data_IF_443089947253
#
_entry.id   IF_443089947253
#
_cell.length_a   1.000
_cell.length_b   1.000
_cell.length_c   1.000
_cell.angle_alpha   90.00
_cell.angle_beta   90.00
_cell.angle_gamma   90.00
#
_symmetry.space_group_name_H-M   'P 1'
#
loop_
_entity.id
_entity.type
_entity.pdbx_description
1 polymer ?
#
# COMPACT_ATOMS: atom_id res chain seq x y z
N UNK A 1 -12.80 -4.65 5.03
CA UNK A 1 -12.24 -5.93 3.99
C UNK A 1 -12.68 -7.03 3.39
N UNK A 2 -12.40 -7.32 2.28
CA UNK A 2 -13.05 -7.93 1.57
C UNK A 2 -11.72 -9.61 1.75
N UNK A 3 -12.60 -10.93 1.76
CA UNK A 3 -11.05 -11.81 1.43
C UNK A 3 -11.42 -12.21 0.10
N UNK A 4 -10.37 -12.85 -0.30
CA UNK A 4 -10.08 -13.67 -1.53
C UNK A 4 -9.56 -14.78 -0.95
N UNK A 5 -10.19 -16.27 -1.77
CA UNK A 5 -9.61 -16.99 -1.71
C UNK A 5 -8.27 -17.22 -2.91
N UNK A 6 -7.32 -17.91 -2.83
CA UNK A 6 -6.31 -18.05 -3.21
C UNK A 6 -6.96 -18.94 -4.82
N UNK A 7 -6.76 -18.82 -5.77
CA UNK A 7 -6.87 -20.02 -6.30
C UNK A 7 -6.29 -21.17 -7.26
N UNK A 8 -5.46 -22.17 -7.90
CA UNK A 8 -4.62 -22.18 -8.25
C UNK A 8 -3.72 -21.79 -9.74
N UNK A 9 -2.66 -21.03 -9.60
CA UNK A 9 -1.76 -20.01 -10.68
C UNK A 9 -2.27 -18.88 -10.09
N UNK A 10 -2.85 -18.80 -9.26
CA UNK A 10 -3.08 -16.90 -9.04
C UNK A 10 -1.79 -16.73 -8.02
N UNK A 11 -1.06 -15.65 -8.19
CA UNK A 11 -0.08 -14.54 -7.75
C UNK A 11 -0.74 -13.33 -6.94
N UNK A 12 0.02 -12.81 -6.81
CA UNK A 12 -0.10 -11.52 -6.15
C UNK A 12 -0.84 -10.44 -6.95
N UNK A 13 0.11 -10.31 -8.19
CA UNK A 13 0.13 -9.44 -9.37
C UNK A 13 -1.14 -9.81 -9.87
N UNK A 14 -1.57 -10.90 -10.76
CA UNK A 14 -2.64 -11.30 -10.96
C UNK A 14 -4.20 -10.68 -10.15
N UNK A 15 -3.96 -11.36 -9.07
CA UNK A 15 -5.20 -11.34 -7.49
C UNK A 15 -5.30 -9.61 -8.11
N UNK A 16 -4.13 -8.53 -7.90
CA UNK A 16 -5.01 -7.10 -7.83
C UNK A 16 -5.24 -6.69 -9.12
N UNK A 17 -4.64 -7.09 -10.15
CA UNK A 17 -5.26 -7.07 -11.66
C UNK A 17 -6.56 -7.17 -11.39
N UNK A 18 -7.06 -7.86 -10.88
CA UNK A 18 -8.50 -8.49 -10.93
C UNK A 18 -9.12 -7.02 -10.90
N UNK A 19 -10.32 -7.00 -11.55
CA UNK A 19 -11.14 -5.66 -11.60
C UNK A 19 -12.14 -5.57 -9.96
N UNK A 20 -12.40 -6.77 -10.02
CA UNK A 20 -13.43 -7.09 -8.52
C UNK A 20 -12.23 -6.40 -6.90
N UNK A 21 -11.12 -6.38 -7.31
CA UNK A 21 -10.03 -6.26 -6.08
C UNK A 21 -9.31 -5.07 -6.36
N UNK A 22 -8.37 -4.49 -7.42
CA UNK A 22 -7.93 -3.13 -7.37
C UNK A 22 -8.20 -2.82 -8.79
N UNK A 23 -7.97 -3.40 -9.98
CA UNK A 23 -8.62 -3.13 -11.21
C UNK A 23 -6.70 -2.89 -11.06
N UNK A 24 -6.00 -2.71 -10.77
CA UNK A 24 -4.32 -2.70 -10.78
C UNK A 24 -3.36 -3.56 -10.55
N UNK A 25 -2.34 -4.07 -11.23
CA UNK A 25 -1.50 -5.00 -10.49
C UNK A 25 -0.23 -4.13 -9.80
N UNK A 26 0.07 -2.88 -9.95
CA UNK A 26 0.86 -2.53 -9.28
C UNK A 26 0.46 -2.19 -7.55
N UNK A 27 -0.95 -2.27 -7.59
CA UNK A 27 -1.41 -3.00 -5.72
C UNK A 27 -1.15 -4.31 -5.50
N UNK A 28 -0.40 -5.18 -5.42
CA UNK A 28 -0.06 -5.79 -5.18
C UNK A 28 1.16 -6.08 -3.94
N UNK A 29 1.70 -4.79 -3.70
CA UNK A 29 2.42 -4.49 -2.68
C UNK A 29 1.56 -4.04 -1.32
N UNK A 30 0.39 -3.89 -1.71
CA UNK A 30 -0.40 -3.70 -0.75
C UNK A 30 -0.74 -4.84 -0.27
N UNK A 31 -1.66 -5.62 -0.92
CA UNK A 31 -2.06 -6.94 -0.80
C UNK A 31 -1.34 -7.59 0.28
N UNK A 32 -0.06 -7.76 -0.45
CA UNK A 32 1.22 -8.45 0.23
C UNK A 32 1.50 -7.81 1.87
N UNK A 33 1.76 -6.46 1.99
CA UNK A 33 1.56 -5.83 3.57
C UNK A 33 0.54 -6.45 4.10
N UNK A 34 -0.69 -6.36 3.95
CA UNK A 34 -2.04 -6.34 4.82
C UNK A 34 -2.02 -7.87 5.24
N UNK A 35 -1.21 -8.95 4.67
CA UNK A 35 -0.99 -10.29 4.67
C UNK A 35 0.56 -10.79 4.52
N UNK A 36 1.39 -9.91 5.24
CA UNK A 36 2.60 -10.07 5.71
C UNK A 36 3.10 -10.83 6.69
N UNK A 37 1.72 -11.25 7.82
CA UNK A 37 2.01 -12.00 8.64
C UNK A 37 1.38 -13.11 8.51
N UNK A 38 1.28 -13.35 7.58
CA UNK A 38 0.79 -14.95 6.94
C UNK A 38 1.00 -15.78 5.45
N UNK A 39 1.99 -14.50 4.94
CA UNK A 39 3.30 -14.52 3.34
C UNK A 39 4.37 -14.09 3.82
N UNK A 40 5.59 -15.34 4.22
CA UNK A 40 6.91 -14.73 4.08
C UNK A 40 7.35 -14.36 3.16
N UNK A 41 7.22 -15.14 1.87
CA UNK A 41 7.72 -14.81 0.77
C UNK A 41 6.79 -14.74 -0.35
N UNK A 42 6.49 -13.47 -0.71
CA UNK A 42 5.44 -12.74 -1.65
C UNK A 42 5.54 -13.50 -2.93
N UNK A 43 6.32 -14.62 -3.67
CA UNK A 43 5.79 -15.44 -4.61
C UNK A 43 5.32 -16.50 -4.40
N UNK A 44 5.39 -16.76 -2.72
CA UNK A 44 4.82 -18.63 -2.44
C UNK A 44 3.62 -18.54 -1.66
N UNK A 45 2.43 -18.11 -2.63
CA UNK A 45 0.82 -18.25 -2.15
C UNK A 45 0.43 -19.35 -2.52
N UNK A 46 -0.47 -20.02 -1.83
CA UNK A 46 -1.49 -21.54 -1.65
C UNK A 46 -2.48 -21.35 -2.02
N UNK A 47 -3.08 -22.21 -2.79
CA UNK A 47 -4.40 -22.65 -3.24
C UNK A 47 -5.45 -22.39 -1.66
N UNK A 48 -6.34 -22.07 -1.92
CA UNK A 48 -7.74 -22.04 -0.62
C UNK A 48 -7.15 -21.23 0.74
N UNK A 49 -5.92 -20.63 0.40
CA UNK A 49 -5.18 -19.97 1.40
C UNK A 49 -6.38 -17.93 1.34
N UNK A 50 -7.21 -17.75 2.32
CA UNK A 50 -7.60 -16.22 2.63
C UNK A 50 -6.60 -15.22 2.74
N UNK A 51 -6.94 -14.59 1.98
CA UNK A 51 -5.85 -12.81 1.86
C UNK A 51 -7.36 -11.88 1.77
N UNK A 52 -6.82 -11.42 3.21
CA UNK A 52 -7.50 -10.19 3.44
C UNK A 52 -6.74 -8.72 2.42
N UNK A 53 -8.10 -8.16 1.56
CA UNK A 53 -7.92 -7.36 0.62
C UNK A 53 -8.36 -5.85 1.25
N UNK A 54 -7.27 -4.92 1.17
CA UNK A 54 -7.73 -3.52 2.30
C UNK A 54 -7.90 -2.56 1.24
N UNK A 55 -9.66 -2.59 1.34
CA UNK A 55 -9.79 -1.25 0.34
C UNK A 55 -9.93 0.25 0.91
N UNK A 56 -9.81 1.20 0.91
CA UNK A 56 -9.61 2.36 1.36
C UNK A 56 -8.45 2.51 2.08
N UNK A 57 -8.00 3.72 2.58
CA UNK A 57 -7.34 4.16 4.01
C UNK A 57 -8.32 4.81 4.80
N UNK A 58 -7.61 4.92 6.10
CA UNK A 58 -8.13 5.56 7.37
C UNK A 58 -7.67 6.94 7.17
N UNK A 59 -8.71 7.80 8.08
CA UNK A 59 -8.63 9.35 7.44
C UNK A 59 -7.50 9.62 7.91
N UNK A 60 -6.86 9.36 8.87
CA UNK A 60 -4.96 10.01 8.86
C UNK A 60 -3.68 9.28 8.22
N UNK A 61 -3.98 8.04 7.00
CA UNK A 61 -3.66 7.70 6.42
C UNK A 61 -3.60 8.30 4.65
N UNK A 62 -2.72 8.08 3.95
CA UNK A 62 -2.93 8.59 2.24
C UNK A 62 -2.09 7.14 1.89
N UNK A 63 -3.16 6.64 0.45
CA UNK A 63 -2.67 6.17 -0.40
C UNK A 63 -1.40 6.40 -1.27
N UNK A 64 -0.44 6.27 -1.50
CA UNK A 64 0.26 6.70 -2.74
C UNK A 64 0.17 5.96 -3.97
N UNK A 65 -0.22 6.81 -4.73
CA UNK A 65 -0.38 6.78 -6.43
C UNK A 65 1.29 6.38 -7.00
N UNK A 66 1.05 6.40 -8.54
CA UNK A 66 2.41 6.53 -9.44
C UNK A 66 2.70 7.81 -9.43
N UNK A 67 3.72 8.12 -8.97
CA UNK A 67 4.80 9.50 -8.96
C UNK A 67 4.32 10.71 -8.29
N UNK A 68 3.78 10.23 -6.93
CA UNK A 68 3.95 11.12 -5.70
C UNK A 68 5.09 10.83 -5.43
N UNK A 69 5.67 12.28 -3.99
CA UNK A 69 6.72 12.66 -3.84
C UNK A 69 5.73 13.31 -1.90
N UNK A 70 6.57 13.23 -1.44
CA UNK A 70 6.57 13.33 -0.11
C UNK A 70 5.87 14.42 0.14
N UNK A 71 6.90 15.67 -0.19
CA UNK A 71 6.15 17.08 -0.79
C UNK A 71 5.01 17.39 -0.97
N UNK A 72 4.76 16.35 -2.16
CA UNK A 72 3.12 16.58 -3.09
C UNK A 72 2.33 16.46 -1.67
N UNK A 73 2.58 15.10 -1.29
CA UNK A 73 1.65 14.76 -0.73
C UNK A 73 1.57 15.71 1.05
N UNK A 74 2.22 16.37 1.28
CA UNK A 74 2.44 17.14 2.54
C UNK A 74 1.96 18.83 1.65
N UNK A 75 1.79 18.83 0.57
CA UNK A 75 1.53 20.36 0.03
C UNK A 75 -0.48 19.77 0.26
N UNK A 76 -0.34 18.65 -0.49
CA UNK A 76 -2.29 18.39 -0.18
C UNK A 76 -2.85 18.05 0.63
N UNK A 77 -2.27 17.25 1.97
CA UNK A 77 -3.14 17.08 3.46
C UNK A 77 -2.83 18.09 4.36
N UNK A 78 -1.20 18.94 4.25
CA UNK A 78 -1.33 19.89 5.36
C UNK A 78 -1.22 21.67 4.35
N UNK A 79 -1.60 21.93 3.31
CA UNK A 79 -1.00 22.93 2.41
C UNK A 79 0.04 23.71 2.91
N UNK A 80 1.05 22.44 2.80
CA UNK A 80 2.29 23.14 3.44
C UNK A 80 3.38 22.32 2.59
N UNK A 81 4.16 22.22 1.67
CA UNK A 81 5.04 21.19 1.07
C UNK A 81 6.12 20.76 1.85
N UNK A 82 6.39 21.77 3.16
CA UNK A 82 7.65 22.16 3.97
C UNK A 82 7.59 20.91 4.84
N UNK A 83 6.37 20.60 5.36
CA UNK A 83 5.98 19.30 6.07
C UNK A 83 6.04 17.81 5.96
N UNK A 84 6.77 17.78 4.34
CA UNK A 84 7.47 16.26 4.07
C UNK A 84 7.96 15.86 5.02
N UNK A 85 9.04 16.54 5.93
CA UNK A 85 9.46 15.67 7.13
C UNK A 85 8.84 14.94 7.94
N UNK A 86 7.51 15.70 8.69
CA UNK A 86 6.40 15.26 9.21
C UNK A 86 6.08 13.75 8.89
N UNK A 87 5.81 13.92 7.38
CA UNK A 87 5.16 12.12 7.20
C UNK A 87 6.82 11.20 7.30
N UNK A 88 7.60 11.50 6.86
CA UNK A 88 9.23 10.88 6.54
C UNK A 88 9.07 10.33 7.87
N UNK A 89 9.42 11.26 9.13
CA UNK A 89 9.58 10.68 10.32
C UNK A 89 8.46 9.80 10.99
N UNK A 90 7.18 10.02 10.53
CA UNK A 90 6.33 9.01 10.75
C UNK A 90 6.33 7.66 10.27
N UNK A 91 6.46 7.56 9.02
CA UNK A 91 7.02 6.24 7.67
C UNK A 91 7.73 5.92 7.92
N UNK A 92 9.09 6.37 8.32
CA UNK A 92 10.59 6.08 8.25
C UNK A 92 11.00 4.68 8.04
N UNK A 93 10.10 3.62 9.06
CA UNK A 93 10.34 2.16 9.37
C UNK A 93 9.63 1.92 8.02
N UNK A 94 9.18 2.23 7.04
CA UNK A 94 8.55 1.64 5.94
C UNK A 94 9.25 2.50 4.66
N UNK A 95 9.59 3.84 4.65
CA UNK A 95 10.39 4.49 3.60
C UNK A 95 12.04 4.38 3.93
N UNK A 96 12.98 3.34 3.20
CA UNK A 96 14.46 3.60 3.31
C UNK A 96 15.17 4.34 2.79
N UNK A 97 14.38 5.69 1.62
CA UNK A 97 14.49 6.09 0.98
C UNK A 97 13.59 7.30 0.36
N UNK A 98 13.97 8.67 1.50
CA UNK A 98 12.53 9.89 1.26
C UNK A 98 12.09 9.82 -0.20
N UNK A 99 12.89 9.94 -1.00
CA UNK A 99 12.57 10.19 -2.67
C UNK A 99 12.18 8.97 -3.38
N UNK A 100 12.00 7.63 -2.71
CA UNK A 100 11.55 6.18 -3.04
C UNK A 100 10.64 5.96 -2.68
N UNK A 101 9.47 6.27 -2.90
CA UNK A 101 7.67 6.47 -2.60
C UNK A 101 7.70 4.82 -3.64
N UNK A 102 7.12 3.98 -2.81
CA UNK A 102 6.55 2.65 -3.98
C UNK A 102 4.89 2.82 -4.06
N UNK A 103 4.38 2.73 -5.22
CA UNK A 103 2.92 3.02 -5.28
C UNK A 103 2.45 1.52 -4.53
N UNK A 104 0.95 2.18 -4.56
CA UNK A 104 -0.05 1.27 -3.61
C UNK A 104 0.58 1.22 -1.55
N UNK A 105 1.79 1.90 -1.30
CA UNK A 105 2.47 2.52 0.10
C UNK A 105 1.08 3.22 0.66
N UNK A 106 0.63 2.86 1.84
CA UNK A 106 0.11 3.63 2.60
C UNK A 106 1.32 4.56 3.43
N UNK A 107 0.74 5.81 3.65
CA UNK A 107 1.59 6.55 4.54
C UNK A 107 0.66 7.07 5.71
N UNK A 108 1.12 6.76 6.66
CA UNK A 108 0.52 7.45 8.01
C UNK A 108 0.62 8.88 8.18
N UNK A 109 -0.20 9.86 8.24
CA UNK A 109 0.22 11.05 7.96
C UNK A 109 -0.92 11.46 9.33
N UNK A 110 0.55 12.00 10.52
CA UNK A 110 0.21 12.89 11.34
C UNK A 110 -0.56 13.92 11.39
N UNK A 111 -1.46 14.58 12.43
CA UNK A 111 -1.98 15.47 12.43
C UNK A 111 -0.92 16.73 12.38
N UNK A 112 -1.56 17.66 11.49
CA UNK A 112 -0.59 18.79 11.81
C UNK A 112 -0.11 19.73 12.33
#
# INVERSE_FOLDING_TARGET
TVDYMVMRGDNLWNIAKKDDIYADPYMWPRLYRANKEQIEDPDLIFPDQKLAIPFGVAENQYLVTRGDFLFQIAAEVYNDPGKWHKIYEANKEQIVEPHLLFPAQVLEIPSN
#
